data_IF_649757517933
#
_entry.id   IF_649757517933
#
_cell.length_a   1.000
_cell.length_b   1.000
_cell.length_c   1.000
_cell.angle_alpha   90.00
_cell.angle_beta   90.00
_cell.angle_gamma   90.00
#
_symmetry.space_group_name_H-M   'P 1'
#
loop_
_entity.id
_entity.type
_entity.pdbx_description
1 polymer ?
#
# COMPACT_ATOMS: atom_id res chain seq x y z
N UNK A 1 -8.02 0.50 -11.69
CA UNK A 1 -7.93 1.96 -11.04
C UNK A 1 -7.48 1.51 -10.05
N UNK A 2 -7.04 2.59 -9.42
CA UNK A 2 -7.07 2.71 -7.44
C UNK A 2 -7.22 4.12 -7.07
N UNK A 3 -8.72 4.13 -6.27
CA UNK A 3 -9.17 4.84 -5.49
C UNK A 3 -8.46 5.10 -3.91
N UNK A 4 -8.78 6.42 -3.46
CA UNK A 4 -8.77 6.60 -1.71
C UNK A 4 -9.62 7.34 -1.73
N UNK A 5 -9.81 7.72 -0.55
CA UNK A 5 -10.96 8.79 0.40
C UNK A 5 -10.41 9.74 0.96
N UNK A 6 -10.61 10.79 0.46
CA UNK A 6 -10.55 12.02 0.76
C UNK A 6 -11.39 13.12 1.26
N UNK A 7 -12.00 12.60 2.21
CA UNK A 7 -13.54 13.71 2.88
C UNK A 7 -14.23 13.02 2.57
N UNK A 8 -15.10 14.00 1.54
CA UNK A 8 -16.59 13.40 0.70
C UNK A 8 -16.74 13.07 -0.37
N UNK A 9 -15.19 12.46 -1.45
CA UNK A 9 -15.04 12.10 -2.60
C UNK A 9 -14.28 10.33 -2.13
N UNK A 10 -13.79 10.19 -3.20
CA UNK A 10 -12.99 9.37 -3.24
C UNK A 10 -12.39 9.54 -4.75
N UNK A 11 -11.13 9.69 -4.69
CA UNK A 11 -10.03 10.52 -5.54
C UNK A 11 -9.23 9.48 -6.35
N UNK A 12 -8.83 9.47 -7.48
CA UNK A 12 -7.91 8.24 -7.85
C UNK A 12 -6.55 8.75 -7.89
N UNK A 13 -5.70 7.83 -7.65
CA UNK A 13 -4.58 7.91 -7.33
C UNK A 13 -3.16 6.80 -7.82
N UNK A 14 -1.96 7.09 -7.86
CA UNK A 14 -0.99 6.70 -8.15
C UNK A 14 -0.14 5.99 -6.86
N UNK A 15 0.56 4.99 -6.66
CA UNK A 15 1.49 4.71 -6.15
C UNK A 15 2.65 5.34 -5.80
N UNK A 16 3.46 5.93 -4.92
CA UNK A 16 4.35 6.85 -4.70
C UNK A 16 4.88 6.43 -2.91
N UNK A 17 5.74 5.20 -3.87
CA UNK A 17 6.29 4.16 -2.53
C UNK A 17 7.78 4.96 -2.69
N UNK A 18 8.14 5.34 -1.40
CA UNK A 18 9.76 5.43 -1.53
C UNK A 18 10.11 5.61 -0.30
N UNK A 19 11.28 5.25 0.59
CA UNK A 19 12.03 4.45 1.34
C UNK A 19 12.62 5.83 1.47
N UNK A 20 12.59 6.75 1.07
CA UNK A 20 13.27 8.62 1.50
C UNK A 20 12.10 9.41 1.81
N UNK A 21 11.09 8.96 1.88
CA UNK A 21 9.71 9.86 1.63
C UNK A 21 9.53 10.24 3.27
N UNK A 22 8.89 10.93 3.80
CA UNK A 22 8.36 11.08 5.43
C UNK A 22 6.81 10.17 5.36
N UNK A 23 6.51 9.65 4.28
CA UNK A 23 5.49 8.31 3.97
C UNK A 23 5.84 7.90 3.28
N UNK A 24 6.42 6.52 3.76
CA UNK A 24 6.60 5.46 2.80
C UNK A 24 6.20 4.55 1.75
N UNK A 25 4.64 4.67 2.51
CA UNK A 25 3.57 4.26 1.24
C UNK A 25 2.39 5.02 1.27
N UNK A 26 2.89 6.12 0.13
CA UNK A 26 2.50 6.80 -0.28
C UNK A 26 1.20 7.01 -1.85
N UNK A 27 0.59 7.32 -1.29
CA UNK A 27 -0.71 7.47 -2.33
C UNK A 27 -0.85 9.00 -2.98
N UNK A 28 -0.39 9.19 -4.16
CA UNK A 28 -0.73 10.47 -4.85
C UNK A 28 -2.16 10.44 -6.01
N UNK A 29 -2.87 11.46 -5.94
CA UNK A 29 -3.43 12.01 -6.59
C UNK A 29 -3.41 12.32 -7.76
N UNK A 30 -3.86 11.55 -9.02
CA UNK A 30 -3.55 11.77 -10.61
C UNK A 30 -4.11 12.72 -11.01
N UNK A 31 -5.76 12.64 -10.08
CA UNK A 31 -6.42 13.68 -10.54
C UNK A 31 -7.15 13.43 -12.23
N UNK A 32 -7.68 12.21 -12.41
CA UNK A 32 -8.51 11.36 -13.24
C UNK A 32 -9.29 11.51 -12.98
N UNK A 33 -10.03 10.65 -11.91
CA UNK A 33 -11.15 10.66 -11.53
C UNK A 33 -12.12 11.16 -10.14
N UNK A 34 -12.45 11.60 -9.69
CA UNK A 34 -13.31 12.10 -8.36
C UNK A 34 -14.78 12.09 -8.32
N UNK A 35 -15.04 10.85 -7.37
CA UNK A 35 -16.57 10.40 -7.34
C UNK A 35 -16.83 10.59 -5.56
N UNK A 36 -17.90 11.28 -5.52
CA UNK A 36 -18.39 11.78 -4.39
C UNK A 36 -18.94 10.56 -3.49
N UNK A 37 -18.88 10.74 -2.18
CA UNK A 37 -18.84 9.46 -1.58
C UNK A 37 -20.04 9.11 -1.49
N UNK A 38 -21.49 9.63 -1.35
CA UNK A 38 -22.62 9.64 -1.82
C UNK A 38 -23.12 8.11 -3.40
N UNK A 39 -22.44 9.15 -4.40
CA UNK A 39 -22.42 8.75 -5.41
C UNK A 39 -21.95 7.16 -5.60
N UNK A 40 -20.84 7.11 -5.21
CA UNK A 40 -19.54 5.83 -5.14
C UNK A 40 -20.77 4.56 -4.98
N UNK A 41 -20.91 4.80 -3.01
CA UNK A 41 -21.88 4.30 -2.10
C UNK A 41 -22.82 3.67 -3.13
N UNK A 42 -23.48 4.23 -3.79
CA UNK A 42 -24.86 3.74 -4.36
C UNK A 42 -24.31 3.44 -5.72
N UNK A 43 -23.04 3.57 -6.83
CA UNK A 43 -23.26 2.83 -7.64
C UNK A 43 -22.25 1.53 -7.83
N UNK A 44 -21.49 0.88 -6.44
CA UNK A 44 -20.58 0.33 -6.41
C UNK A 44 -20.64 -0.51 -4.97
N UNK A 45 -20.54 -1.85 -5.31
CA UNK A 45 -20.42 -2.32 -4.09
C UNK A 45 -19.15 -2.80 -3.96
N UNK A 46 -19.17 -3.33 -2.47
CA UNK A 46 -17.99 -4.18 -1.72
C UNK A 46 -17.64 -5.13 -2.41
N UNK A 47 -16.75 -6.49 -3.23
CA UNK A 47 -16.54 -7.39 -3.48
C UNK A 47 -15.20 -8.08 -2.67
N UNK A 48 -14.17 -7.87 -2.20
CA UNK A 48 -13.60 -8.77 -1.64
C UNK A 48 -12.65 -7.66 -1.30
N UNK A 49 -11.99 -7.64 0.14
CA UNK A 49 -10.86 -7.07 0.91
C UNK A 49 -9.51 -7.56 0.68
N UNK A 50 -8.33 -7.37 0.50
CA UNK A 50 -7.02 -7.70 0.64
C UNK A 50 -6.21 -6.56 1.70
N UNK A 51 -5.56 -7.82 2.72
CA UNK A 51 -4.73 -7.34 3.40
C UNK A 51 -3.65 -7.67 3.15
N UNK A 52 -2.34 -6.95 2.59
CA UNK A 52 -1.28 -6.95 2.03
C UNK A 52 -0.27 -6.66 3.27
N UNK A 53 0.58 -8.12 3.06
CA UNK A 53 1.57 -8.68 3.84
C UNK A 53 2.86 -8.15 2.96
N UNK A 54 4.01 -7.50 3.45
CA UNK A 54 5.01 -7.76 2.92
C UNK A 54 6.49 -7.55 4.27
N UNK A 55 7.36 -8.50 3.63
CA UNK A 55 8.51 -8.16 4.45
C UNK A 55 10.01 -8.11 3.60
N UNK A 56 11.17 -7.66 4.10
CA UNK A 56 12.05 -8.08 3.38
C UNK A 56 13.55 -7.92 4.71
N UNK A 57 14.82 -8.56 4.12
CA UNK A 57 15.95 -8.38 5.28
C UNK A 57 16.93 -8.32 4.65
N UNK A 58 18.15 -7.92 5.25
CA UNK A 58 19.51 -7.86 4.73
C UNK A 58 20.18 -6.80 5.19
N UNK A 59 21.73 -6.23 4.95
CA UNK A 59 22.53 -6.04 5.47
C UNK A 59 23.04 -4.19 5.26
N UNK A 60 21.89 -3.10 4.62
CA UNK A 60 21.62 -2.19 4.17
C UNK A 60 20.05 -1.71 4.05
N UNK A 61 20.12 -0.75 5.20
CA UNK A 61 19.19 -0.27 5.68
C UNK A 61 17.99 -0.14 4.71
N UNK A 62 18.17 1.28 3.83
CA UNK A 62 17.35 1.99 2.72
C UNK A 62 17.23 0.78 1.85
N UNK A 63 17.89 0.07 1.46
CA UNK A 63 17.64 -0.66 0.40
C UNK A 63 16.74 -2.09 0.63
N UNK A 64 17.01 -2.29 2.04
CA UNK A 64 16.33 -3.20 2.66
C UNK A 64 14.88 -2.31 2.43
N UNK A 65 14.87 -1.55 3.24
CA UNK A 65 13.05 -1.05 3.06
C UNK A 65 12.48 -0.71 1.77
N UNK A 66 13.33 -0.29 0.69
CA UNK A 66 13.08 0.01 -0.93
C UNK A 66 12.34 -1.22 -1.32
N UNK A 67 12.98 -2.93 -1.09
CA UNK A 67 13.14 -4.02 -1.30
C UNK A 67 11.26 -4.50 -0.76
N UNK A 68 10.88 -4.07 0.53
CA UNK A 68 9.96 -4.45 1.17
C UNK A 68 8.13 -3.66 -0.05
N UNK A 69 8.97 -2.46 -0.04
CA UNK A 69 8.00 -1.47 -0.78
C UNK A 69 7.63 -1.67 -2.13
N UNK A 70 8.78 -2.37 -2.74
CA UNK A 70 8.72 -2.67 -4.07
C UNK A 70 7.80 -3.64 -4.31
N UNK A 71 8.06 -4.60 -3.12
CA UNK A 71 7.23 -5.98 -2.61
C UNK A 71 5.46 -5.51 -2.70
N UNK A 72 5.21 -4.75 -2.08
CA UNK A 72 4.15 -4.41 -1.60
C UNK A 72 3.51 -3.34 -3.49
N UNK A 73 4.47 -2.94 -3.90
CA UNK A 73 4.00 -2.56 -4.76
C UNK A 73 3.48 -3.07 -6.09
N UNK A 74 4.21 -4.52 -6.25
CA UNK A 74 3.62 -5.48 -7.46
C UNK A 74 3.10 -6.15 -6.55
N UNK A 75 2.11 -6.46 -5.32
CA UNK A 75 0.99 -6.94 -5.14
C UNK A 75 -0.08 -6.02 -5.51
N UNK A 76 0.13 -4.28 -5.43
CA UNK A 76 -1.10 -4.25 -5.95
C UNK A 76 -1.54 -3.95 -7.27
N UNK A 77 -0.07 -3.96 -7.86
CA UNK A 77 -0.21 -3.58 -9.73
C UNK A 77 -0.80 -5.38 -10.26
N UNK A 78 -0.36 -6.34 -9.40
CA UNK A 78 -1.10 -8.00 -9.41
C UNK A 78 -2.63 -7.41 -9.42
N UNK A 79 -3.03 -6.83 -8.17
CA UNK A 79 -4.16 -6.79 -7.92
C UNK A 79 -4.86 -5.76 -9.08
N UNK A 80 -4.87 -4.99 -9.78
CA UNK A 80 -4.79 -3.92 -10.76
C UNK A 80 -5.23 -4.43 -12.11
N UNK A 81 -3.91 -5.35 -12.11
CA UNK A 81 -4.16 -6.58 -13.69
C UNK A 81 -5.44 -7.09 -13.34
N UNK A 82 -5.42 -8.15 -12.46
CA UNK A 82 -6.69 -9.12 -11.86
C UNK A 82 -8.14 -8.41 -12.06
N UNK A 83 -8.00 -6.90 -12.12
CA UNK A 83 -9.57 -6.30 -11.61
C UNK A 83 -10.27 -6.57 -13.40
N UNK A 84 -11.71 -7.48 -13.58
CA UNK A 84 -12.56 -7.51 -13.94
C UNK A 84 -13.35 -5.89 -14.75
N UNK A 85 -13.70 -6.00 -15.89
CA UNK A 85 -14.88 -5.11 -16.33
C UNK A 85 -15.60 -4.36 -15.36
N UNK A 86 -15.53 -3.37 -14.83
CA UNK A 86 -16.03 -2.12 -14.03
C UNK A 86 -15.69 -2.27 -12.83
N UNK A 87 -14.48 -3.08 -12.33
CA UNK A 87 -14.02 -3.18 -10.78
C UNK A 87 -12.83 -1.91 -10.74
N UNK A 88 -12.95 -1.49 -9.82
CA UNK A 88 -12.09 -1.18 -8.99
C UNK A 88 -11.01 -0.95 -7.45
N UNK A 89 -10.22 -0.63 -7.17
CA UNK A 89 -9.54 -0.78 -6.17
C UNK A 89 -9.60 0.48 -5.04
N UNK A 90 -10.16 0.40 -3.56
CA UNK A 90 -10.01 1.37 -2.84
C UNK A 90 -9.29 1.36 -1.79
N UNK A 91 -8.21 2.10 -1.36
CA UNK A 91 -7.30 2.39 -0.31
C UNK A 91 -8.39 2.12 1.25
N UNK A 92 -8.25 1.56 1.73
CA UNK A 92 -9.36 0.92 3.36
C UNK A 92 -8.64 1.79 4.55
N UNK A 93 -7.40 1.95 4.53
CA UNK A 93 -6.67 2.57 5.36
C UNK A 93 -7.05 3.80 5.49
N UNK A 94 -7.21 4.66 6.67
CA UNK A 94 -7.18 6.52 6.86
C UNK A 94 -5.88 6.98 7.30
N UNK A 95 -5.58 7.84 7.17
CA UNK A 95 -4.56 8.61 7.86
C UNK A 95 -4.45 8.96 9.27
N UNK A 96 -3.77 8.98 9.61
CA UNK A 96 -3.96 9.10 10.85
C UNK A 96 -4.61 8.06 12.15
N UNK A 97 -5.24 7.14 11.43
CA UNK A 97 -5.64 6.06 12.51
C UNK A 97 -4.90 4.52 12.22
N UNK A 98 -4.93 3.99 10.79
CA UNK A 98 -4.75 2.58 10.68
C UNK A 98 -3.68 2.78 9.62
N UNK A 99 -3.37 3.71 9.16
CA UNK A 99 -2.46 4.23 8.03
C UNK A 99 -0.95 2.89 7.89
N UNK A 100 -0.77 2.60 6.75
CA UNK A 100 0.22 1.62 6.92
C UNK A 100 1.69 2.07 6.83
N UNK A 101 2.84 1.44 7.70
CA UNK A 101 3.97 1.92 8.07
C UNK A 101 5.30 1.22 7.61
N UNK A 102 6.11 1.34 7.16
CA UNK A 102 7.28 0.19 7.23
C UNK A 102 7.96 -0.14 8.68
N UNK A 103 7.97 -0.98 9.61
CA UNK A 103 8.64 -1.65 11.13
C UNK A 103 9.67 -2.37 10.65
N UNK A 104 11.00 -1.49 11.69
CA UNK A 104 12.47 -1.61 11.00
C UNK A 104 12.39 -2.84 12.52
N UNK A 105 13.60 -3.62 12.44
CA UNK A 105 14.36 -4.46 13.44
C UNK A 105 15.88 -4.71 12.94
N UNK A 106 16.44 -4.59 13.91
CA UNK A 106 17.50 -4.42 13.74
C UNK A 106 18.77 -5.63 14.66
N UNK A 107 19.16 -6.23 14.11
CA UNK A 107 19.96 -7.55 14.95
C UNK A 107 21.24 -7.35 14.33
N UNK A 108 22.68 -7.59 15.39
CA UNK A 108 23.48 -8.03 15.29
C UNK A 108 24.14 -9.07 14.78
N UNK A 109 24.57 -9.33 14.08
CA UNK A 109 25.11 -10.66 13.30
C UNK A 109 25.98 -11.12 13.06
N UNK A 110 27.09 -12.12 13.27
CA UNK A 110 28.22 -12.48 13.09
C UNK A 110 28.67 -12.94 11.73
N UNK A 111 29.42 -12.43 11.12
CA UNK A 111 29.57 -12.55 9.78
C UNK A 111 31.30 -12.71 9.43
N UNK A 112 32.31 -14.18 9.29
CA UNK A 112 33.16 -14.12 9.20
C UNK A 112 33.96 -13.51 10.54
N UNK A 113 33.61 -13.68 11.58
CA UNK A 113 34.41 -13.01 12.65
C UNK A 113 33.84 -11.38 12.93
N UNK A 114 32.87 -10.96 11.95
CA UNK A 114 33.00 -9.45 11.87
C UNK A 114 31.56 -9.27 12.77
N UNK A 115 31.38 -8.29 13.84
CA UNK A 115 30.10 -7.90 13.78
C UNK A 115 28.92 -6.68 13.00
N UNK A 116 28.38 -7.62 12.31
CA UNK A 116 27.17 -6.96 10.92
C UNK A 116 25.86 -6.59 11.76
N UNK A 117 25.99 -5.23 11.02
CA UNK A 117 24.04 -5.16 11.41
C UNK A 117 23.08 -5.74 10.26
N UNK A 118 21.95 -6.74 10.76
CA UNK A 118 20.93 -6.83 9.98
C UNK A 118 19.58 -6.19 10.37
N UNK A 119 19.40 -6.42 8.86
CA UNK A 119 17.69 -5.25 9.16
C UNK A 119 16.64 -5.81 8.76
N UNK A 120 15.72 -6.49 9.22
CA UNK A 120 14.49 -6.73 8.88
C UNK A 120 13.16 -5.45 9.18
N UNK A 121 12.35 -5.64 8.05
CA UNK A 121 11.83 -4.43 7.45
C UNK A 121 9.82 -5.46 7.44
N UNK A 122 9.22 -4.65 7.94
CA UNK A 122 7.52 -5.09 7.93
C UNK A 122 6.66 -4.11 7.41
N UNK A 123 5.77 -4.13 7.23
CA UNK A 123 4.23 -3.94 6.85
C UNK A 123 3.90 -3.11 7.80
N UNK A 124 3.30 -2.62 8.94
CA UNK A 124 2.44 -2.87 10.77
C UNK A 124 2.03 -0.97 10.62
N UNK A 125 0.46 -1.04 10.61
CA UNK A 125 -1.04 -1.80 10.19
C UNK A 125 -0.68 -2.37 8.75
N UNK A 126 -0.81 -3.52 8.62
CA UNK A 126 -1.13 -4.02 7.06
C UNK A 126 -2.04 -3.08 5.93
N UNK A 127 -1.55 -2.98 4.72
CA UNK A 127 -2.84 -2.39 3.54
C UNK A 127 -3.15 -2.81 3.66
N UNK A 128 -4.96 -2.04 3.28
CA UNK A 128 -6.01 -2.88 3.13
C UNK A 128 -6.44 -2.18 2.02
N UNK A 129 -6.73 -3.13 0.85
CA UNK A 129 -7.35 -2.86 -0.12
C UNK A 129 -8.50 -3.69 -0.58
N UNK A 130 -9.90 -2.97 -1.25
CA UNK A 130 -10.87 -3.50 -1.81
C UNK A 130 -10.91 -3.55 -2.22
N UNK A 131 -11.51 -4.32 -2.97
CA UNK A 131 -12.29 -5.09 -4.40
C UNK A 131 -13.51 -4.13 -4.93
N UNK A 132 -14.23 -3.44 -4.96
CA UNK A 132 -15.28 -2.77 -5.38
C UNK A 132 -15.61 -2.75 -7.44
N UNK A 133 -17.31 -3.10 -7.02
CA UNK A 133 -17.53 -3.59 -8.54
C UNK A 133 -18.83 -2.78 -8.99
N UNK A 134 -19.34 -2.04 -9.67
CA UNK A 134 -19.72 -1.50 -10.36
C UNK A 134 -21.07 -2.22 -10.53
N UNK A 135 -22.57 -1.47 -10.05
CA UNK A 135 -23.95 -2.59 -10.03
C UNK A 135 -24.71 -2.14 -11.12
N UNK A 136 -24.29 -1.57 -12.11
CA UNK A 136 -24.78 -0.96 -12.93
C UNK A 136 -25.29 -2.17 -14.12
#
# INVERSE_FOLDING_TARGET
MILRRYGTSYQSVDLNFDSKALNEVGFRRNHEHSFAVDDFDASYALGTTHELEAEAEGDVQDHTEQQLLDRLQEQIEALVAGLGDGEVLVVENEQGHDYPKTRQQTANVIIEGENRLHFTYTIAPLLRIAVYRSIE
#
